data_IF_081673369573
#
_entry.id   IF_081673369573
#
_cell.length_a   1.000
_cell.length_b   1.000
_cell.length_c   1.000
_cell.angle_alpha   90.00
_cell.angle_beta   90.00
_cell.angle_gamma   90.00
#
_symmetry.space_group_name_H-M   'P 1'
#
loop_
_entity.id
_entity.type
_entity.pdbx_description
1 polymer ?
#
# COMPACT_ATOMS: atom_id res chain seq x y z
N UNK A 1 -0.11 61.66 25.92
CA UNK A 1 0.37 60.14 27.03
C UNK A 1 -0.03 58.91 26.13
N UNK A 2 1.02 58.19 25.70
CA UNK A 2 0.60 56.84 24.58
C UNK A 2 1.09 55.86 25.38
N UNK A 3 0.43 54.93 25.92
CA UNK A 3 0.80 54.04 26.35
C UNK A 3 1.05 52.47 25.59
N UNK A 4 2.48 52.29 25.27
CA UNK A 4 2.82 50.72 24.55
C UNK A 4 2.33 49.88 25.90
N UNK A 5 1.72 48.96 24.97
CA UNK A 5 1.30 47.53 25.58
C UNK A 5 2.82 46.59 24.50
N UNK A 6 3.67 46.14 25.40
CA UNK A 6 4.50 45.23 25.02
C UNK A 6 4.05 43.94 25.68
N UNK A 7 3.85 43.09 24.14
CA UNK A 7 3.47 41.68 24.02
C UNK A 7 4.80 41.17 24.01
N UNK A 8 5.25 40.38 25.39
CA UNK A 8 5.90 39.73 25.59
C UNK A 8 5.80 38.02 25.11
N UNK A 9 6.06 37.76 24.05
CA UNK A 9 5.45 36.25 22.68
C UNK A 9 6.92 35.32 23.48
N UNK A 10 6.39 34.59 24.67
CA UNK A 10 7.05 33.32 24.96
C UNK A 10 7.31 32.59 24.27
N UNK A 11 7.93 32.39 23.03
CA UNK A 11 8.23 31.60 22.23
C UNK A 11 8.86 30.64 23.03
N UNK A 12 8.45 29.50 23.30
CA UNK A 12 9.39 28.26 23.30
C UNK A 12 9.41 27.34 21.88
N UNK A 13 11.07 27.58 21.67
CA UNK A 13 11.25 26.78 20.59
C UNK A 13 11.52 25.76 21.50
N UNK A 14 10.80 24.74 20.88
CA UNK A 14 10.91 23.32 21.03
C UNK A 14 12.07 22.73 19.95
N UNK A 15 13.29 23.43 19.68
CA UNK A 15 14.07 22.68 18.82
C UNK A 15 14.25 21.02 19.21
N UNK A 16 13.35 20.41 19.04
CA UNK A 16 13.41 18.57 18.94
C UNK A 16 14.59 18.55 17.75
N UNK A 17 15.87 18.54 17.70
CA UNK A 17 16.54 17.92 16.57
C UNK A 17 16.33 16.93 16.36
N UNK A 18 15.72 16.78 14.67
CA UNK A 18 15.00 15.43 14.33
C UNK A 18 16.70 14.31 14.37
N UNK A 19 16.57 13.35 15.38
CA UNK A 19 17.89 12.57 14.65
C UNK A 19 17.90 12.13 13.37
N UNK A 20 19.19 11.85 13.07
CA UNK A 20 19.22 11.71 11.46
C UNK A 20 19.27 10.30 11.28
N UNK A 21 17.93 9.65 10.22
CA UNK A 21 17.61 8.63 10.10
C UNK A 21 18.72 7.50 9.93
N UNK A 22 19.27 6.61 10.47
CA UNK A 22 20.20 5.15 9.88
C UNK A 22 20.05 4.60 9.15
N UNK A 23 20.66 4.62 8.07
CA UNK A 23 20.74 3.77 6.82
C UNK A 23 21.80 2.17 6.93
N UNK A 24 20.87 1.40 6.91
CA UNK A 24 21.38 0.36 6.66
C UNK A 24 21.12 -0.64 5.40
N UNK A 25 22.29 -0.76 4.29
CA UNK A 25 21.89 -1.55 3.43
C UNK A 25 21.48 -2.83 3.47
N UNK A 26 20.58 -3.21 2.97
CA UNK A 26 19.95 -4.60 2.81
C UNK A 26 21.26 -5.74 1.38
N UNK A 27 21.37 -6.83 2.39
CA UNK A 27 22.70 -7.73 1.16
C UNK A 27 22.35 -7.85 0.10
N UNK A 28 22.47 -7.48 -0.95
CA UNK A 28 22.25 -8.21 -2.38
C UNK A 28 22.75 -9.05 -3.14
N UNK A 29 22.46 -10.10 -3.95
CA UNK A 29 23.31 -10.77 -4.85
C UNK A 29 23.69 -10.14 -5.91
N UNK A 30 24.55 -11.12 -6.83
CA UNK A 30 25.41 -10.70 -7.88
C UNK A 30 24.10 -10.22 -8.58
N UNK A 31 22.66 -11.03 -8.55
CA UNK A 31 21.80 -11.10 -9.96
C UNK A 31 20.78 -10.59 -9.46
N UNK A 32 20.62 -9.52 -8.46
CA UNK A 32 19.99 -8.32 -7.62
C UNK A 32 19.17 -7.55 -8.92
N UNK A 33 18.36 -7.08 -9.07
CA UNK A 33 17.78 -5.73 -9.62
C UNK A 33 17.18 -5.12 -8.85
N UNK A 34 16.17 -3.81 -9.34
CA UNK A 34 15.66 -2.67 -8.54
C UNK A 34 14.78 -3.36 -7.63
N UNK A 35 14.31 -3.46 -6.98
CA UNK A 35 13.11 -4.13 -5.93
C UNK A 35 11.97 -2.87 -6.22
N UNK A 36 10.85 -3.16 -6.43
CA UNK A 36 9.56 -2.77 -6.56
C UNK A 36 8.49 -2.52 -5.44
N UNK A 37 9.07 -3.21 -4.33
CA UNK A 37 7.70 -3.09 -3.34
C UNK A 37 8.49 -4.23 -2.19
N UNK A 38 8.11 -3.96 -1.22
CA UNK A 38 8.55 -4.31 0.41
C UNK A 38 7.62 -4.63 1.24
N UNK A 39 7.42 -5.12 2.18
CA UNK A 39 6.82 -5.71 3.18
C UNK A 39 7.73 -6.04 4.71
N UNK A 40 7.49 -5.70 6.00
CA UNK A 40 7.94 -5.86 7.34
C UNK A 40 7.07 -6.78 7.76
N UNK A 41 7.39 -7.57 8.51
CA UNK A 41 6.54 -8.66 8.97
C UNK A 41 6.50 -8.01 10.58
N UNK A 42 5.02 -8.19 11.00
CA UNK A 42 4.43 -8.00 12.10
C UNK A 42 5.44 -7.87 13.70
N UNK A 43 6.30 -9.21 13.72
CA UNK A 43 6.93 -9.65 14.63
C UNK A 43 8.59 -9.23 14.28
N UNK A 44 8.66 -8.22 13.51
CA UNK A 44 9.89 -7.70 12.81
C UNK A 44 11.20 -8.27 12.83
N UNK A 45 10.66 -9.81 12.09
CA UNK A 45 11.74 -10.52 11.77
C UNK A 45 12.40 -10.79 10.64
N UNK A 46 11.63 -10.44 9.81
CA UNK A 46 11.81 -10.22 8.47
C UNK A 46 10.95 -8.74 7.62
N UNK A 47 12.17 -8.90 6.51
CA UNK A 47 11.90 -8.01 5.39
C UNK A 47 11.72 -8.86 4.15
N UNK A 48 10.85 -8.84 3.32
CA UNK A 48 10.56 -9.14 2.13
C UNK A 48 10.75 -7.88 1.05
N UNK A 49 11.18 -8.44 0.19
CA UNK A 49 11.54 -7.54 -1.46
C UNK A 49 11.03 -8.28 -2.64
N UNK A 50 10.18 -7.33 -3.25
CA UNK A 50 9.59 -8.26 -4.74
C UNK A 50 10.35 -7.33 -5.83
N UNK A 51 11.33 -8.30 -6.86
CA UNK A 51 12.45 -7.57 -7.23
C UNK A 51 11.42 -7.21 -9.37
N UNK A 52 11.99 -6.23 -9.74
CA UNK A 52 11.52 -6.12 -11.34
C UNK A 52 11.98 -7.30 -12.19
N UNK A 53 11.34 -7.85 -12.95
CA UNK A 53 11.58 -8.93 -13.98
C UNK A 53 12.87 -8.38 -14.96
N UNK A 54 13.61 -9.25 -15.53
CA UNK A 54 14.74 -9.45 -15.77
C UNK A 54 14.44 -8.92 -17.01
N UNK A 55 15.43 -8.32 -18.33
CA UNK A 55 15.24 -8.65 -19.65
C UNK A 55 16.78 -8.80 -19.64
N UNK A 56 17.17 -9.67 -20.64
CA UNK A 56 17.94 -10.19 -20.98
C UNK A 56 18.80 -9.12 -22.10
N UNK A 57 19.54 -8.34 -21.88
CA UNK A 57 20.03 -7.44 -22.46
C UNK A 57 20.86 -7.71 -23.69
N UNK A 58 21.23 -8.64 -23.93
CA UNK A 58 22.07 -9.61 -25.34
C UNK A 58 21.11 -10.20 -26.35
N UNK A 59 19.58 -10.57 -25.60
CA UNK A 59 18.22 -11.07 -26.31
C UNK A 59 17.04 -10.13 -25.96
N UNK A 60 16.92 -9.20 -26.31
CA UNK A 60 15.29 -7.74 -26.09
C UNK A 60 14.51 -8.81 -26.74
N UNK A 61 14.50 -9.90 -27.98
CA UNK A 61 13.26 -10.30 -28.16
C UNK A 61 12.83 -11.86 -26.97
N UNK A 62 13.65 -12.18 -26.27
CA UNK A 62 12.84 -12.89 -25.01
C UNK A 62 11.98 -12.11 -24.33
N UNK A 63 10.89 -12.94 -23.88
CA UNK A 63 9.84 -12.20 -22.34
C UNK A 63 11.20 -12.23 -21.44
N UNK A 64 11.14 -10.76 -20.73
CA UNK A 64 11.77 -10.51 -19.43
C UNK A 64 11.39 -12.24 -18.18
N UNK A 65 12.81 -12.35 -17.52
CA UNK A 65 12.87 -13.02 -17.11
C UNK A 65 12.26 -13.05 -15.61
N UNK A 66 11.04 -13.42 -14.88
CA UNK A 66 10.31 -13.14 -14.05
C UNK A 66 11.08 -12.31 -12.48
N UNK A 67 10.37 -11.54 -11.57
CA UNK A 67 10.87 -11.18 -10.47
C UNK A 67 10.64 -12.40 -9.75
N UNK A 68 11.61 -11.74 -8.36
CA UNK A 68 11.95 -12.75 -7.25
C UNK A 68 11.69 -11.95 -6.12
N UNK A 69 11.05 -12.70 -5.33
CA UNK A 69 10.73 -12.81 -3.82
C UNK A 69 12.18 -13.30 -2.58
N UNK A 70 12.65 -11.62 -2.47
CA UNK A 70 13.84 -11.98 -1.27
C UNK A 70 13.21 -11.50 0.18
N UNK A 71 14.03 -12.66 0.68
CA UNK A 71 13.60 -12.36 2.44
C UNK A 71 15.05 -11.71 2.81
N UNK A 72 15.12 -10.29 4.17
CA UNK A 72 15.91 -10.34 4.93
C UNK A 72 16.25 -10.44 6.09
N UNK A 73 16.76 -11.03 6.95
CA UNK A 73 16.55 -10.91 8.12
C UNK A 73 16.83 -9.17 8.70
N UNK A 74 15.80 -8.50 9.38
CA UNK A 74 15.44 -7.54 10.04
C UNK A 74 16.65 -6.59 10.91
N UNK A 75 17.50 -7.88 11.52
CA UNK A 75 18.33 -7.60 12.75
C UNK A 75 19.77 -7.06 12.08
N UNK A 76 19.85 -7.40 10.78
CA UNK A 76 21.25 -7.73 10.65
C UNK A 76 21.42 -6.83 8.94
N UNK A 77 20.37 -7.03 8.33
CA UNK A 77 19.99 -7.02 7.16
C UNK A 77 20.56 -7.51 6.29
N UNK A 78 20.89 -9.05 6.28
CA UNK A 78 21.58 -10.03 5.42
C UNK A 78 20.30 -10.53 4.82
N UNK A 79 20.61 -10.64 3.77
CA UNK A 79 19.81 -12.36 3.09
C UNK A 79 19.40 -13.11 3.32
N UNK A 80 18.81 -13.95 3.48
CA UNK A 80 18.26 -15.26 3.91
C UNK A 80 18.00 -15.93 3.20
N UNK A 81 17.05 -15.82 2.37
CA UNK A 81 16.57 -16.80 0.99
C UNK A 81 15.87 -15.89 0.23
N UNK A 82 15.94 -16.67 -1.02
CA UNK A 82 14.55 -16.55 -1.76
C UNK A 82 13.71 -17.54 -2.16
N UNK A 83 12.59 -17.16 -2.26
CA UNK A 83 11.40 -17.53 -1.38
C UNK A 83 11.29 -18.23 -2.88
N UNK A 84 11.29 -17.19 -4.24
CA UNK A 84 10.92 -17.94 -5.51
C UNK A 84 10.68 -16.91 -6.54
N UNK A 85 10.36 -17.10 -7.96
CA UNK A 85 9.92 -16.24 -8.88
C UNK A 85 8.37 -15.96 -8.93
N UNK A 86 8.48 -14.68 -9.82
CA UNK A 86 6.96 -14.34 -10.76
C UNK A 86 7.01 -14.48 -12.08
N UNK A 87 6.51 -14.54 -12.94
CA UNK A 87 6.49 -14.52 -14.17
C UNK A 87 6.26 -13.40 -14.65
N UNK A 88 6.29 -12.02 -13.80
CA UNK A 88 6.85 -10.76 -14.27
C UNK A 88 7.08 -10.10 -12.78
N UNK A 89 7.33 -8.95 -12.93
CA UNK A 89 7.86 -8.00 -11.48
C UNK A 89 7.22 -7.72 -10.88
N UNK A 90 7.48 -8.19 -9.42
CA UNK A 90 6.14 -8.22 -7.97
C UNK A 90 6.78 -6.51 -8.02
N UNK A 91 4.90 -6.50 -7.96
CA UNK A 91 5.17 -5.17 -7.37
C UNK A 91 4.20 -4.79 -6.25
N UNK A 92 3.67 -5.74 -5.69
CA UNK A 92 2.96 -6.27 -4.46
C UNK A 92 3.44 -7.05 -3.17
N UNK A 93 3.45 -6.73 -1.90
CA UNK A 93 3.60 -7.76 -1.16
C UNK A 93 2.71 -7.63 0.11
N UNK A 94 2.16 -8.18 1.22
CA UNK A 94 1.69 -8.30 2.39
C UNK A 94 2.37 -9.47 3.35
N UNK A 95 2.68 -9.25 4.92
CA UNK A 95 2.24 -10.24 5.56
C UNK A 95 1.18 -10.00 6.35
N UNK A 96 1.03 -11.48 6.99
CA UNK A 96 -0.45 -11.72 7.77
C UNK A 96 0.56 -10.75 8.87
N UNK A 97 -0.79 -10.58 9.99
CA UNK A 97 -0.47 -10.06 11.29
C UNK A 97 0.31 -10.94 12.29
N UNK A 98 0.47 -11.94 12.29
CA UNK A 98 0.60 -13.44 13.13
C UNK A 98 2.20 -13.58 12.57
N UNK A 99 2.86 -13.04 11.06
CA UNK A 99 3.68 -13.25 10.56
C UNK A 99 3.88 -14.79 10.01
N UNK A 100 2.73 -15.31 9.65
CA UNK A 100 3.32 -16.88 9.44
C UNK A 100 2.75 -16.92 8.24
N UNK A 101 2.43 -16.10 7.06
CA UNK A 101 1.71 -15.93 5.76
C UNK A 101 2.64 -14.75 5.29
N UNK A 102 2.82 -14.71 3.98
CA UNK A 102 3.34 -13.79 3.25
C UNK A 102 2.50 -13.98 1.96
N UNK A 103 2.19 -12.68 0.88
CA UNK A 103 1.27 -13.08 0.08
C UNK A 103 2.72 -11.69 -1.10
N UNK A 104 2.64 -12.64 -2.19
CA UNK A 104 3.54 -11.58 -3.29
C UNK A 104 2.93 -11.30 -4.50
N UNK A 105 2.60 -10.10 -4.85
CA UNK A 105 1.36 -10.40 -6.48
C UNK A 105 2.32 -9.33 -7.46
N UNK A 106 2.13 -9.89 -8.45
CA UNK A 106 2.95 -9.55 -9.88
C UNK A 106 1.52 -8.99 -11.16
N UNK A 107 1.19 -8.05 -10.73
CA UNK A 107 0.32 -7.32 -11.51
C UNK A 107 -0.35 -7.75 -12.85
N UNK A 108 0.64 -7.87 -13.46
CA UNK A 108 0.70 -7.86 -15.19
C UNK A 108 0.98 -9.71 -15.59
N UNK A 109 1.30 -10.70 -14.37
CA UNK A 109 1.08 -11.67 -14.96
C UNK A 109 -0.40 -12.14 -14.22
N UNK A 110 -0.75 -11.36 -13.56
CA UNK A 110 -2.07 -12.03 -12.84
C UNK A 110 -2.01 -12.80 -11.61
N UNK A 111 -0.87 -13.26 -11.50
CA UNK A 111 -0.38 -14.23 -9.99
C UNK A 111 0.06 -13.57 -9.30
N UNK A 112 -0.66 -14.40 -7.91
CA UNK A 112 -0.53 -14.31 -6.88
C UNK A 112 -0.02 -15.54 -6.21
N UNK A 113 1.28 -15.38 -5.25
CA UNK A 113 1.57 -16.51 -4.23
C UNK A 113 1.57 -16.14 -3.17
N UNK A 114 1.14 -17.75 -2.09
CA UNK A 114 0.82 -17.54 -0.53
C UNK A 114 1.95 -18.30 -0.52
N UNK A 115 3.09 -17.63 0.18
CA UNK A 115 4.35 -18.20 1.05
C UNK A 115 3.74 -18.62 2.60
N UNK A 116 4.54 -20.04 3.29
CA UNK A 116 4.23 -20.23 4.65
C UNK A 116 5.77 -19.94 4.83
N UNK A 117 5.88 -18.64 6.45
CA UNK A 117 7.05 -18.52 6.68
C UNK A 117 7.82 -19.28 7.78
N UNK A 118 6.72 -20.36 8.42
CA UNK A 118 7.61 -21.48 9.10
C UNK A 118 8.56 -22.33 8.20
N UNK A 119 8.52 -22.54 7.08
CA UNK A 119 9.36 -23.02 6.41
C UNK A 119 9.76 -22.25 4.90
N UNK A 120 9.39 -21.86 4.73
CA UNK A 120 9.65 -20.82 3.15
C UNK A 120 9.17 -21.37 2.29
N UNK A 121 8.12 -22.09 2.26
CA UNK A 121 7.66 -22.98 1.18
C UNK A 121 6.17 -22.44 0.41
N UNK A 122 6.32 -22.48 -0.94
CA UNK A 122 4.97 -21.78 -1.58
C UNK A 122 3.66 -22.89 -1.24
N UNK A 123 2.95 -22.37 -0.87
CA UNK A 123 1.36 -23.00 -0.72
C UNK A 123 0.68 -22.98 -1.55
N UNK A 124 0.23 -21.68 -2.23
CA UNK A 124 -0.50 -21.56 -3.27
C UNK A 124 -0.03 -20.77 -4.26
N UNK A 125 -0.47 -21.10 -5.71
CA UNK A 125 -0.26 -20.03 -6.67
C UNK A 125 -2.01 -19.58 -7.00
N UNK A 126 -2.13 -18.37 -7.43
CA UNK A 126 -3.77 -17.69 -7.16
C UNK A 126 -3.37 -17.32 -8.14
N UNK A 127 -4.83 -16.76 -9.18
CA UNK A 127 -4.40 -16.08 -10.30
C UNK A 127 -5.98 -15.37 -10.59
N UNK A 128 -5.89 -13.88 -11.31
CA UNK A 128 -6.88 -13.27 -11.22
C UNK A 128 -7.32 -13.58 -12.47
N UNK A 129 -8.60 -13.43 -12.69
CA UNK A 129 -9.37 -14.01 -14.26
C UNK A 129 -8.95 -13.48 -14.95
N UNK A 130 -9.05 -12.10 -15.12
CA UNK A 130 -8.28 -10.94 -16.07
C UNK A 130 -6.90 -10.96 -15.70
N UNK A 131 -5.61 -10.93 -16.53
CA UNK A 131 -4.27 -10.55 -16.11
C UNK A 131 -4.49 -8.94 -16.56
N UNK A 132 -3.43 -8.27 -15.36
CA UNK A 132 -3.75 -7.20 -15.94
C UNK A 132 -2.43 -6.74 -16.25
N UNK A 133 -2.72 -6.06 -18.03
CA UNK A 133 -1.62 -5.57 -18.40
C UNK A 133 -1.16 -4.30 -17.98
N UNK A 134 0.25 -4.24 -18.29
CA UNK A 134 1.16 -3.28 -17.80
C UNK A 134 1.01 -2.22 -18.97
N UNK A 135 0.19 -0.82 -18.22
CA UNK A 135 0.25 0.27 -18.93
C UNK A 135 1.79 1.02 -18.37
N UNK A 136 2.46 1.12 -19.70
CA UNK A 136 3.62 2.21 -19.42
C UNK A 136 3.50 3.41 -19.44
N UNK A 137 2.46 3.85 -18.62
CA UNK A 137 2.02 5.27 -17.92
C UNK A 137 1.43 4.88 -17.23
N UNK A 138 0.54 4.24 -16.34
CA UNK A 138 0.20 4.19 -15.45
C UNK A 138 0.00 2.71 -14.26
N UNK A 139 1.36 2.33 -14.48
CA UNK A 139 1.59 1.28 -14.17
C UNK A 139 0.27 -0.33 -13.83
N UNK A 140 0.76 -1.68 -13.31
CA UNK A 140 -0.22 -2.41 -12.93
C UNK A 140 -0.77 -2.03 -11.94
N UNK A 141 -2.43 -1.76 -11.92
CA UNK A 141 -3.09 -1.47 -10.87
C UNK A 141 -3.36 -2.45 -10.23
N UNK A 142 -2.82 -3.33 -9.24
CA UNK A 142 -2.85 -4.59 -8.64
C UNK A 142 -3.25 -3.67 -7.44
N UNK A 143 -4.28 -3.89 -6.85
CA UNK A 143 -4.89 -3.50 -5.54
C UNK A 143 -5.49 -4.92 -4.59
N UNK A 144 -4.99 -5.23 -3.69
CA UNK A 144 -4.89 -6.09 -3.00
C UNK A 144 -5.14 -6.02 -1.34
N UNK A 145 -5.39 -6.59 -0.47
CA UNK A 145 -5.36 -6.76 1.16
C UNK A 145 -5.16 -8.27 1.57
N UNK A 146 -4.78 -8.86 2.39
CA UNK A 146 -4.75 -9.80 2.82
C UNK A 146 -5.35 -9.62 4.09
N UNK A 147 -5.97 -10.20 4.75
CA UNK A 147 -6.91 -10.66 6.09
C UNK A 147 -5.94 -10.50 7.25
N UNK A 148 -6.04 -10.18 8.50
CA UNK A 148 -4.66 -10.15 9.56
C UNK A 148 -4.90 -11.12 9.93
N UNK A 149 -5.54 -12.42 10.01
CA UNK A 149 -5.57 -13.97 10.37
C UNK A 149 -4.60 -14.77 9.34
N UNK A 150 -4.64 -14.35 8.15
CA UNK A 150 -3.78 -14.54 7.22
C UNK A 150 -4.61 -15.49 5.93
N UNK A 151 -6.06 -15.48 6.69
CA UNK A 151 -6.96 -16.63 6.00
C UNK A 151 -7.22 -16.43 4.57
N UNK A 152 -7.50 -15.19 4.18
CA UNK A 152 -8.16 -14.51 3.35
C UNK A 152 -7.79 -13.82 2.34
N UNK A 153 -7.88 -13.78 1.16
CA UNK A 153 -6.67 -12.59 0.39
C UNK A 153 -7.97 -12.09 -0.19
N UNK A 154 -8.00 -10.56 -0.76
CA UNK A 154 -8.70 -9.87 -1.82
C UNK A 154 -8.19 -9.34 -2.44
N UNK A 155 -8.36 -9.25 -4.04
CA UNK A 155 -7.38 -8.74 -4.91
C UNK A 155 -8.80 -8.50 -5.99
N UNK A 156 -7.87 -7.08 -6.72
CA UNK A 156 -8.73 -6.73 -7.50
C UNK A 156 -7.66 -5.63 -8.76
N UNK A 157 -8.37 -5.56 -9.95
CA UNK A 157 -6.97 -4.65 -10.28
C UNK A 157 -8.05 -3.91 -11.72
N UNK A 158 -7.28 -3.16 -12.56
CA UNK A 158 -7.69 -2.75 -13.99
C UNK A 158 -7.33 -2.92 -15.28
N UNK A 159 -8.19 -3.75 -15.97
CA UNK A 159 -7.52 -4.35 -16.96
C UNK A 159 -7.60 -3.46 -18.01
N UNK A 160 -6.35 -2.91 -18.94
CA UNK A 160 -6.53 -2.01 -20.17
C UNK A 160 -6.66 -2.64 -21.19
N UNK A 161 -8.20 -1.83 -22.20
CA UNK A 161 -7.77 -2.66 -23.61
C UNK A 161 -7.54 -0.92 -24.64
N UNK A 162 -6.83 -1.70 -25.55
CA UNK A 162 -7.02 -0.79 -26.33
C UNK A 162 -8.39 -0.41 -26.89
N UNK A 163 -8.44 0.99 -27.36
CA UNK A 163 -9.29 1.34 -28.26
C UNK A 163 -9.31 2.33 -29.37
N UNK A 164 -9.13 1.91 -30.37
CA UNK A 164 -7.76 2.50 -31.48
C UNK A 164 -6.92 2.94 -31.17
N UNK A 165 -6.28 3.86 -30.89
CA UNK A 165 -4.50 4.47 -30.85
C UNK A 165 -4.77 4.87 -29.06
N UNK A 166 -5.65 4.86 -28.84
CA UNK A 166 -5.73 5.10 -27.35
C UNK A 166 -5.94 3.81 -26.42
N UNK A 167 -5.92 3.90 -24.97
CA UNK A 167 -5.86 2.95 -23.82
C UNK A 167 -6.90 3.12 -23.18
N UNK A 168 -8.02 2.46 -22.87
CA UNK A 168 -8.89 2.76 -22.21
C UNK A 168 -8.55 1.38 -21.05
N UNK A 169 -8.62 1.83 -19.60
CA UNK A 169 -8.72 0.89 -18.52
C UNK A 169 -10.35 0.45 -18.11
N UNK A 170 -10.75 -0.47 -17.68
CA UNK A 170 -11.54 -1.25 -17.52
C UNK A 170 -11.83 -1.32 -15.88
N UNK A 171 -12.86 -1.71 -15.29
CA UNK A 171 -12.44 -2.29 -14.06
C UNK A 171 -12.67 -4.15 -14.43
N UNK A 172 -11.76 -4.62 -13.43
CA UNK A 172 -11.62 -6.20 -13.34
C UNK A 172 -12.32 -6.55 -12.05
N UNK A 173 -12.36 -7.65 -12.00
CA UNK A 173 -13.37 -8.60 -11.39
C UNK A 173 -12.59 -8.36 -9.70
N UNK A 174 -13.09 -8.21 -8.69
CA UNK A 174 -12.84 -8.88 -7.76
C UNK A 174 -13.34 -9.90 -7.37
N UNK A 175 -12.04 -10.70 -6.65
CA UNK A 175 -11.81 -11.72 -6.18
C UNK A 175 -11.53 -11.74 -4.39
N UNK A 176 -12.10 -12.95 -3.89
CA UNK A 176 -11.73 -13.42 -2.69
C UNK A 176 -11.75 -14.53 -2.45
N UNK A 177 -10.21 -15.22 -1.53
CA UNK A 177 -9.77 -16.34 -1.69
C UNK A 177 -9.94 -16.41 0.00
N UNK A 178 -9.97 -18.12 0.30
CA UNK A 178 -9.68 -18.36 1.46
C UNK A 178 -8.49 -19.26 1.20
N UNK A 179 -7.13 -18.99 1.90
CA UNK A 179 -5.97 -19.34 1.66
C UNK A 179 -5.34 -20.53 2.79
N UNK A 180 -6.39 -20.84 3.55
CA UNK A 180 -6.30 -22.26 3.90
C UNK A 180 -6.32 -23.44 2.66
N UNK A 181 -7.29 -23.28 1.58
CA UNK A 181 -7.92 -23.85 0.73
C UNK A 181 -7.18 -23.57 -0.67
N UNK A 182 -7.10 -22.08 -0.93
CA UNK A 182 -6.78 -22.30 -2.13
C UNK A 182 -7.16 -21.37 -3.08
N UNK A 183 -9.10 -21.76 -2.55
CA UNK A 183 -10.33 -22.10 -3.70
C UNK A 183 -10.81 -20.25 -3.57
N UNK A 184 -11.33 -19.84 -4.42
CA UNK A 184 -12.44 -18.19 -4.50
C UNK A 184 -13.66 -18.83 -3.50
N UNK A 185 -13.55 -17.92 -2.89
CA UNK A 185 -15.24 -17.53 -1.90
C UNK A 185 -15.90 -17.17 -2.91
N UNK A 186 -15.48 -15.84 -3.25
CA UNK A 186 -16.38 -14.86 -3.83
C UNK A 186 -16.11 -14.39 -4.99
N UNK A 187 -16.72 -13.85 -5.89
CA UNK A 187 -16.28 -12.36 -6.93
C UNK A 187 -17.65 -11.71 -7.39
N UNK A 188 -17.03 -10.40 -7.60
CA UNK A 188 -17.70 -9.52 -8.08
C UNK A 188 -17.05 -8.95 -9.39
N UNK A 189 -17.96 -8.80 -10.28
CA UNK A 189 -17.39 -8.50 -11.71
C UNK A 189 -17.40 -7.24 -11.84
N UNK A 190 -16.67 -6.30 -12.63
CA UNK A 190 -16.69 -5.24 -13.15
C UNK A 190 -16.62 -3.95 -12.08
N UNK A 191 -15.80 -4.11 -11.13
CA UNK A 191 -16.12 -3.86 -9.42
C UNK A 191 -14.50 -2.69 -9.95
N UNK A 192 -14.77 -1.79 -9.98
CA UNK A 192 -13.96 -0.37 -10.24
C UNK A 192 -12.98 -0.32 -9.08
N UNK A 193 -12.52 -0.99 -8.17
CA UNK A 193 -11.71 -0.90 -7.27
C UNK A 193 -10.28 0.15 -7.06
N UNK A 194 -10.24 0.80 -6.01
CA UNK A 194 -9.34 1.86 -6.09
C UNK A 194 -8.44 1.54 -4.75
N UNK A 195 -8.93 0.69 -3.84
CA UNK A 195 -7.94 0.70 -2.29
C UNK A 195 -9.28 -0.49 -1.97
N UNK A 196 -8.07 -1.44 -0.87
CA UNK A 196 -8.78 -2.43 -0.24
C UNK A 196 -8.29 -2.19 1.13
N UNK A 197 -9.16 -2.53 1.74
CA UNK A 197 -9.07 -3.06 3.35
C UNK A 197 -9.56 -4.05 3.91
N UNK A 198 -9.19 -5.19 4.93
CA UNK A 198 -9.35 -5.97 6.00
C UNK A 198 -10.30 -4.75 6.98
N UNK A 199 -10.93 -5.25 7.56
CA UNK A 199 -11.17 -5.17 9.39
C UNK A 199 -10.39 -5.90 10.12
N UNK A 200 -9.82 -5.17 11.58
CA UNK A 200 -8.88 -6.58 12.08
C UNK A 200 -9.35 -7.44 12.24
N UNK A 201 -10.89 -7.64 12.77
CA UNK A 201 -11.41 -9.01 12.44
C UNK A 201 -11.06 -9.78 11.55
N UNK A 202 -11.16 -9.53 10.55
CA UNK A 202 -10.69 -10.40 9.21
C UNK A 202 -12.46 -10.27 8.06
N UNK A 203 -13.30 -9.66 9.06
CA UNK A 203 -14.95 -10.64 8.72
C UNK A 203 -15.25 -9.48 7.77
N UNK A 204 -14.61 -8.46 7.90
CA UNK A 204 -15.57 -7.29 6.74
C UNK A 204 -14.36 -7.04 5.94
N UNK A 205 -14.85 -6.93 4.16
CA UNK A 205 -13.62 -6.40 3.35
C UNK A 205 -14.70 -5.06 3.27
N UNK A 206 -12.96 -4.24 3.00
CA UNK A 206 -13.75 -2.75 2.19
C UNK A 206 -12.93 -2.25 1.55
N UNK A 207 -13.59 -0.99 0.55
CA UNK A 207 -13.36 -0.81 -0.88
C UNK A 207 -13.18 0.47 -0.92
N UNK A 208 -12.99 1.65 -1.33
CA UNK A 208 -13.07 2.20 -2.34
C UNK A 208 -13.28 2.06 -3.91
N UNK A 209 -14.56 2.19 -3.93
CA UNK A 209 -14.45 1.23 -6.36
C UNK A 209 -14.88 2.94 -6.50
N UNK A 210 -14.79 2.94 -7.65
CA UNK A 210 -15.38 3.84 -8.46
C UNK A 210 -15.87 3.68 -10.24
N UNK A 211 -16.70 3.99 -10.50
CA UNK A 211 -16.68 4.19 -11.91
C UNK A 211 -15.77 4.97 -12.75
N UNK A 212 -15.43 4.44 -14.14
CA UNK A 212 -14.61 5.33 -14.87
C UNK A 212 -15.31 5.66 -16.08
N UNK A 213 -15.85 6.64 -16.88
CA UNK A 213 -16.34 6.80 -17.42
C UNK A 213 -15.93 7.40 -18.70
N UNK A 214 -15.70 6.74 -20.02
CA UNK A 214 -15.15 7.56 -20.90
C UNK A 214 -15.75 8.42 -21.52
N UNK A 215 -15.79 9.53 -22.40
CA UNK A 215 -16.22 10.48 -22.90
C UNK A 215 -15.44 11.17 -24.15
N UNK A 216 -16.09 11.34 -25.33
CA UNK A 216 -15.16 11.60 -26.10
C UNK A 216 -15.44 12.99 -26.03
N UNK A 217 -14.44 14.31 -26.07
CA UNK A 217 -14.11 15.63 -25.99
C UNK A 217 -12.85 16.06 -26.97
N UNK A 218 -13.26 16.40 -28.10
CA UNK A 218 -12.64 17.30 -28.72
C UNK A 218 -12.01 16.29 -30.10
N UNK A 219 -12.31 14.66 -30.24
CA UNK A 219 -11.56 13.99 -30.93
C UNK A 219 -10.56 13.59 -29.91
N UNK A 220 -10.68 13.54 -28.19
CA UNK A 220 -9.49 12.84 -27.31
C UNK A 220 -10.57 12.28 -26.64
N UNK A 221 -10.27 11.14 -26.20
CA UNK A 221 -10.94 10.04 -25.09
C UNK A 221 -9.97 10.54 -24.10
N UNK A 222 -11.31 11.53 -23.01
CA UNK A 222 -11.28 11.64 -21.90
C UNK A 222 -12.05 11.02 -20.75
N UNK A 223 -11.28 10.46 -19.52
CA UNK A 223 -12.00 9.63 -18.44
C UNK A 223 -12.24 10.49 -17.52
N UNK A 224 -13.32 10.04 -17.17
CA UNK A 224 -14.31 11.48 -15.91
C UNK A 224 -14.11 9.86 -14.85
N UNK A 225 -13.74 10.09 -13.37
CA UNK A 225 -14.54 9.10 -12.59
C UNK A 225 -15.85 9.87 -11.87
N UNK A 226 -16.81 8.74 -12.08
CA UNK A 226 -18.22 8.85 -11.75
C UNK A 226 -18.27 7.43 -10.47
N UNK A 227 -19.33 7.99 -9.92
CA UNK A 227 -20.34 6.83 -8.72
C UNK A 227 -19.17 6.80 -8.34
N UNK A 228 -18.15 7.13 -7.08
CA UNK A 228 -17.64 7.01 -6.02
C UNK A 228 -18.16 6.87 -4.57
N UNK A 229 -17.99 5.44 -4.31
CA UNK A 229 -18.09 4.59 -3.26
C UNK A 229 -17.70 4.15 -2.32
N UNK A 230 -17.84 4.67 -0.76
CA UNK A 230 -17.10 3.65 0.30
C UNK A 230 -18.11 2.19 -0.05
N UNK A 231 -17.82 0.76 -0.27
CA UNK A 231 -18.19 0.15 -0.23
C UNK A 231 -17.67 -1.24 0.98
N UNK A 232 -18.83 -2.33 1.49
CA UNK A 232 -18.41 -3.08 2.43
C UNK A 232 -19.43 -4.35 2.52
N UNK A 233 -18.31 -5.38 2.66
CA UNK A 233 -18.86 -6.31 2.37
C UNK A 233 -18.45 -7.83 3.58
N UNK A 234 -19.20 -8.76 3.59
CA UNK A 234 -18.75 -9.61 4.54
C UNK A 234 -17.84 -10.44 4.04
N UNK A 235 -16.60 -10.68 4.33
CA UNK A 235 -15.54 -11.18 3.59
C UNK A 235 -15.63 -12.76 2.97
N UNK A 236 -16.42 -13.87 3.93
CA UNK A 236 -17.22 -15.34 3.60
C UNK A 236 -17.64 -15.11 2.33
N UNK A 237 -18.92 -14.38 2.50
CA UNK A 237 -19.72 -14.95 1.18
C UNK A 237 -19.70 -13.88 0.05
N UNK A 238 -19.59 -12.31 0.55
CA UNK A 238 -19.53 -11.36 -0.63
C UNK A 238 -20.70 -10.70 -0.46
N UNK A 239 -21.74 -10.75 0.41
CA UNK A 239 -22.66 -10.01 0.77
C UNK A 239 -22.84 -8.64 1.36
N UNK A 240 -23.39 -7.61 0.45
CA UNK A 240 -23.37 -6.18 1.27
C UNK A 240 -23.82 -5.78 2.40
N UNK A 241 -22.83 -5.23 3.21
CA UNK A 241 -23.29 -4.94 4.58
C UNK A 241 -23.85 -3.25 4.04
N UNK A 242 -22.88 -2.58 3.64
CA UNK A 242 -23.19 -1.36 3.45
C UNK A 242 -22.64 -0.47 2.15
N UNK A 243 -23.04 0.19 1.27
CA UNK A 243 -22.62 0.97 -0.02
C UNK A 243 -22.99 2.84 0.05
N UNK A 244 -21.56 3.47 0.37
CA UNK A 244 -21.92 4.92 0.97
C UNK A 244 -21.25 5.62 -0.41
N UNK A 245 -22.29 6.39 -0.64
CA UNK A 245 -21.44 7.64 -1.71
C UNK A 245 -20.18 8.99 -1.06
N UNK A 246 -19.17 8.46 -1.66
CA UNK A 246 -18.31 9.00 -1.03
C UNK A 246 -17.56 10.51 -2.00
N UNK A 247 -18.36 11.08 -3.00
CA UNK A 247 -17.79 11.99 -4.26
C UNK A 247 -16.81 12.83 -3.93
N UNK A 248 -16.03 12.94 -5.05
CA UNK A 248 -14.91 13.27 -5.34
C UNK A 248 -13.33 13.51 -4.23
N UNK A 249 -13.71 11.99 -3.38
CA UNK A 249 -12.54 11.63 -2.60
C UNK A 249 -11.40 11.18 -3.12
N UNK A 250 -11.66 9.81 -3.94
CA UNK A 250 -10.74 9.91 -4.70
C UNK A 250 -9.66 8.80 -3.89
N UNK A 251 -9.46 7.93 -2.54
CA UNK A 251 -8.73 7.94 -1.39
C UNK A 251 -7.91 7.26 -2.26
N UNK A 252 -6.09 7.26 -1.52
CA UNK A 252 -5.43 6.69 -1.73
C UNK A 252 -5.20 5.74 -0.80
N UNK A 253 -5.64 5.23 0.05
CA UNK A 253 -5.45 4.74 1.50
C UNK A 253 -6.78 4.56 2.32
N UNK A 254 -6.88 3.37 2.95
CA UNK A 254 -8.37 3.02 3.83
C UNK A 254 -7.58 2.35 4.90
N UNK A 255 -7.28 2.93 6.12
CA UNK A 255 -6.67 2.84 7.36
C UNK A 255 -8.29 2.43 8.47
N UNK A 256 -7.91 1.36 8.70
CA UNK A 256 -9.05 0.66 9.79
C UNK A 256 -9.01 0.88 11.05
N UNK A 257 -9.52 0.95 12.11
CA UNK A 257 -9.41 1.22 13.03
C UNK A 257 -10.51 0.55 13.77
N UNK A 258 -10.01 -0.43 14.56
CA UNK A 258 -11.29 -1.65 15.37
C UNK A 258 -11.48 -0.62 16.42
N UNK A 259 -10.58 -0.06 17.50
CA UNK A 259 -11.11 0.78 18.65
C UNK A 259 -11.69 1.78 18.51
N UNK A 260 -11.87 2.48 17.28
CA UNK A 260 -12.73 3.39 17.21
C UNK A 260 -14.12 3.03 16.38
N UNK A 261 -14.04 1.98 15.96
CA UNK A 261 -14.85 1.55 15.07
C UNK A 261 -15.44 1.58 13.58
N UNK A 262 -13.84 2.68 13.38
CA UNK A 262 -14.36 3.57 12.18
C UNK A 262 -13.17 2.97 10.98
N UNK A 263 -13.25 3.39 9.80
CA UNK A 263 -12.17 3.86 8.80
C UNK A 263 -12.03 5.12 8.29
N UNK A 264 -10.60 5.73 7.96
CA UNK A 264 -10.43 6.20 8.00
C UNK A 264 -9.63 6.42 6.45
N UNK A 265 -10.61 6.97 5.79
CA UNK A 265 -10.25 7.02 3.90
C UNK A 265 -9.50 8.78 3.73
N UNK A 266 -8.11 8.07 3.19
CA UNK A 266 -7.36 9.01 3.65
C UNK A 266 -7.08 9.75 1.55
N UNK A 267 -7.56 10.75 1.42
CA UNK A 267 -7.23 11.66 -0.23
C UNK A 267 -6.43 12.84 0.02
N UNK A 268 -5.20 13.17 0.56
CA UNK A 268 -4.92 14.34 0.39
C UNK A 268 -5.24 15.15 1.49
N UNK A 269 -6.34 15.80 0.94
CA UNK A 269 -6.93 17.46 1.71
C UNK A 269 -8.18 16.88 2.34
N UNK A 270 -8.81 16.01 1.98
CA UNK A 270 -10.38 15.32 2.72
C UNK A 270 -9.62 14.10 3.05
N UNK A 271 -9.72 14.55 4.50
CA UNK A 271 -9.25 13.10 4.95
C UNK A 271 -10.55 12.46 5.80
N UNK A 272 -11.51 11.60 6.09
CA UNK A 272 -12.70 11.47 6.26
C UNK A 272 -12.60 10.29 7.42
N UNK A 273 -13.64 9.97 8.38
CA UNK A 273 -13.81 8.96 9.22
C UNK A 273 -15.42 8.82 8.80
N UNK A 274 -15.37 7.15 8.27
CA UNK A 274 -16.51 6.88 8.09
C UNK A 274 -16.82 5.29 9.28
N UNK A 275 -17.90 5.38 9.79
CA UNK A 275 -18.61 4.24 11.09
C UNK A 275 -18.44 2.73 9.85
N UNK A 276 -18.01 1.89 10.44
CA UNK A 276 -17.22 0.47 10.13
C UNK A 276 -19.17 -0.13 9.81
N UNK A 277 -20.14 0.12 10.87
CA UNK A 277 -21.40 -0.66 10.74
C UNK A 277 -22.24 -0.09 9.48
N UNK A 278 -22.07 1.45 9.56
CA UNK A 278 -23.38 2.12 8.53
C UNK A 278 -22.54 2.74 7.80
N UNK A 279 -21.42 3.07 7.29
CA UNK A 279 -20.63 3.72 6.42
C UNK A 279 -21.46 5.03 6.06
N UNK A 280 -21.69 5.57 7.38
CA UNK A 280 -22.00 7.23 7.55
C UNK A 280 -20.87 7.77 7.65
N UNK A 281 -20.21 9.22 7.19
CA UNK A 281 -19.28 10.15 7.97
C UNK A 281 -19.85 10.00 9.06
N UNK A 282 -18.57 9.73 10.31
CA UNK A 282 -18.35 9.65 11.82
C UNK A 282 -17.67 11.14 12.26
N UNK A 283 -16.48 11.71 11.64
CA UNK A 283 -16.00 12.26 11.49
C UNK A 283 -14.57 13.33 10.53
N UNK A 284 -14.62 14.46 10.37
CA UNK A 284 -13.57 14.75 9.37
C UNK A 284 -12.41 14.61 10.21
N UNK A 285 -10.80 14.38 9.41
CA UNK A 285 -9.82 14.42 10.16
C UNK A 285 -9.00 15.96 9.77
N UNK A 286 -8.31 16.61 10.34
CA UNK A 286 -7.86 18.11 10.56
C UNK A 286 -6.09 17.02 9.90
N UNK A 287 -6.24 16.16 8.58
CA UNK A 287 -4.54 16.11 8.62
C UNK A 287 -4.52 16.92 7.17
N UNK A 288 -3.83 17.43 7.22
CA UNK A 288 -3.31 18.59 5.93
C UNK A 288 -1.82 17.46 4.98
N UNK A 289 -2.49 16.86 3.87
CA UNK A 289 -1.82 16.00 3.32
C UNK A 289 -1.64 16.02 1.86
N UNK A 290 -0.44 16.34 1.41
CA UNK A 290 -0.51 16.36 0.00
C UNK A 290 -0.97 14.90 -0.93
N UNK A 291 -1.49 15.66 -1.92
CA UNK A 291 -2.13 14.43 -2.89
C UNK A 291 -1.37 13.18 -3.00
N UNK A 292 -0.36 13.08 -3.25
CA UNK A 292 0.56 11.91 -3.54
C UNK A 292 1.16 10.97 -2.31
N UNK A 293 0.33 10.69 -1.61
CA UNK A 293 0.38 9.76 -0.42
C UNK A 293 0.99 8.57 -0.73
N UNK A 294 2.11 7.82 -0.18
CA UNK A 294 3.18 6.85 -0.83
C UNK A 294 2.50 5.20 0.35
N UNK A 295 2.83 5.67 1.25
CA UNK A 295 2.54 4.99 2.34
C UNK A 295 1.60 5.53 3.51
N UNK A 296 0.52 4.78 4.08
CA UNK A 296 0.09 5.41 5.32
C UNK A 296 -0.46 4.11 6.12
N UNK A 297 0.54 3.75 7.28
CA UNK A 297 0.22 2.95 8.27
C UNK A 297 -0.07 3.40 9.66
N UNK A 298 -1.14 2.47 10.43
CA UNK A 298 -1.58 2.74 11.30
C UNK A 298 -0.69 2.13 12.71
N UNK A 299 -0.24 2.49 13.68
CA UNK A 299 0.50 1.60 14.78
C UNK A 299 -0.53 0.63 15.62
N UNK A 300 -0.28 -0.37 16.36
CA UNK A 300 -0.77 -1.71 17.10
C UNK A 300 -1.87 -0.29 17.87
N UNK A 301 -1.29 0.37 18.79
CA UNK A 301 -2.29 1.10 19.62
C UNK A 301 -3.36 2.02 18.98
N UNK A 302 -3.08 2.21 17.73
CA UNK A 302 -4.18 3.01 16.95
C UNK A 302 -4.41 4.04 17.27
N UNK A 303 -3.69 4.71 17.58
CA UNK A 303 -3.39 5.80 17.98
C UNK A 303 -2.32 6.91 17.53
N UNK A 304 -1.22 6.14 16.66
CA UNK A 304 -0.94 6.86 15.73
C UNK A 304 -0.31 6.48 13.99
N UNK A 305 -0.90 7.38 13.47
CA UNK A 305 -0.43 7.22 11.64
C UNK A 305 1.26 7.90 11.12
N UNK A 306 1.42 6.56 10.49
CA UNK A 306 2.91 7.15 9.81
C UNK A 306 2.18 7.38 8.52
N UNK A 307 2.51 8.63 7.78
CA UNK A 307 2.59 8.68 6.08
C UNK A 307 3.78 8.97 5.63
N UNK A 308 3.81 8.48 4.65
CA UNK A 308 5.35 9.07 3.84
C UNK A 308 4.46 9.87 2.64
N UNK A 309 4.96 10.69 2.22
CA UNK A 309 4.31 11.60 1.04
C UNK A 309 5.28 11.22 -0.26
N UNK A 310 5.01 10.64 -1.32
CA UNK A 310 5.64 10.35 -2.84
C UNK A 310 7.07 11.57 -3.00
N UNK A 311 6.54 12.68 -2.68
CA UNK A 311 7.56 13.74 -2.63
C UNK A 311 8.71 14.63 -1.54
N UNK A 312 7.95 13.99 -0.19
CA UNK A 312 8.51 14.43 0.64
C UNK A 312 9.93 14.29 0.90
N UNK A 313 10.56 15.42 2.03
CA UNK A 313 11.53 15.27 2.52
C UNK A 313 11.76 14.56 4.30
N UNK A 314 10.42 15.00 4.57
CA UNK A 314 10.09 14.43 5.95
C UNK A 314 8.81 13.06 5.85
N UNK A 315 8.95 12.63 6.87
CA UNK A 315 8.01 11.55 7.54
C UNK A 315 7.25 12.21 7.98
N UNK A 316 6.04 11.49 8.18
CA UNK A 316 5.08 12.64 9.60
C UNK A 316 4.24 11.46 10.03
N UNK A 317 4.32 11.66 11.63
CA UNK A 317 3.82 11.03 13.00
C UNK A 317 2.88 11.89 12.79
N UNK A 318 1.15 11.22 12.83
CA UNK A 318 -0.02 11.97 13.21
C UNK A 318 -0.66 11.33 13.94
N UNK A 319 -0.71 12.07 15.63
CA UNK A 319 -1.79 11.49 16.38
C UNK A 319 -3.01 11.50 15.97
N UNK A 320 -3.79 10.46 15.56
CA UNK A 320 -5.06 10.26 15.50
C UNK A 320 -6.17 11.00 16.27
N UNK A 321 -6.36 11.04 17.54
CA UNK A 321 -7.48 11.68 18.24
C UNK A 321 -7.66 13.32 17.58
N UNK A 322 -6.33 13.85 17.75
CA UNK A 322 -6.72 15.18 17.30
C UNK A 322 -5.70 15.90 15.91
N UNK A 323 -5.25 15.08 15.22
CA UNK A 323 -4.71 15.04 13.88
C UNK A 323 -3.14 16.33 13.85
N UNK A 324 -2.72 16.02 15.58
CA UNK A 324 -1.35 16.82 15.87
C UNK A 324 -0.43 16.03 14.76
N UNK A 325 0.45 17.31 14.08
CA UNK A 325 1.28 16.31 12.80
C UNK A 325 2.97 16.33 13.93
N UNK A 326 4.11 15.64 13.86
CA UNK A 326 5.16 15.64 14.32
C UNK A 326 5.93 14.99 13.12
N UNK A 327 7.51 15.79 13.13
CA UNK A 327 8.48 15.03 12.16
C UNK A 327 8.74 13.38 12.75
N UNK A 328 8.35 12.42 11.89
CA UNK A 328 9.09 11.13 12.67
C UNK A 328 10.23 10.93 12.01
N UNK A 329 10.95 11.72 10.60
CA UNK A 329 12.37 11.34 10.07
C UNK A 329 12.41 12.34 9.33
N UNK A 330 13.41 12.49 8.72
CA UNK A 330 13.61 13.43 7.51
C UNK A 330 15.46 12.80 6.65
N UNK A 331 14.20 12.75 5.34
CA UNK A 331 15.64 12.54 4.27
C UNK A 331 16.17 13.61 3.57
N UNK A 332 16.10 14.58 4.35
CA UNK A 332 17.27 16.50 4.16
C UNK A 332 18.67 15.99 3.65
N UNK A 333 19.08 16.32 2.91
CA UNK A 333 20.00 16.43 2.68
C UNK A 333 20.75 15.08 1.54
N UNK A 334 19.87 14.26 1.50
CA UNK A 334 19.68 12.85 0.39
C UNK A 334 19.45 12.97 -0.49
N UNK A 335 20.32 13.13 -1.77
CA UNK A 335 19.99 13.36 -3.33
C UNK A 335 18.41 12.30 -3.40
N UNK A 336 18.85 10.97 -3.20
CA UNK A 336 18.06 10.19 -3.26
C UNK A 336 16.83 9.76 -2.05
N UNK A 337 15.66 9.72 -2.57
CA UNK A 337 14.47 9.10 -2.02
C UNK A 337 14.64 7.81 -1.73
N UNK A 338 13.53 7.68 -0.35
CA UNK A 338 13.07 6.50 -0.29
C UNK A 338 11.93 5.78 -1.22
N UNK A 339 12.46 4.97 -2.07
CA UNK A 339 10.65 4.44 -3.32
C UNK A 339 10.39 2.95 -2.18
N UNK A 340 9.13 2.64 -2.61
CA UNK A 340 8.59 1.53 -2.78
C UNK A 340 8.43 0.93 -1.40
N UNK A 341 8.51 2.17 -0.09
CA UNK A 341 8.76 1.92 1.25
C UNK A 341 7.60 1.11 2.25
N UNK A 342 8.00 0.03 2.74
CA UNK A 342 7.20 -0.37 3.67
C UNK A 342 7.61 -0.10 5.41
N UNK A 343 6.37 0.27 6.00
CA UNK A 343 6.58 0.52 7.60
C UNK A 343 6.59 -0.46 8.45
N UNK A 344 7.43 -0.97 9.60
CA UNK A 344 6.97 -1.66 10.29
C UNK A 344 5.74 -1.28 11.19
N UNK A 345 4.99 -2.17 11.86
CA UNK A 345 3.81 -2.53 12.63
C UNK A 345 4.58 -0.97 13.95
N UNK A 346 5.80 -0.87 15.03
CA UNK A 346 5.90 0.40 15.37
C UNK A 346 6.20 0.97 15.10
N UNK A 347 6.06 1.68 13.99
CA UNK A 347 6.19 2.82 13.04
C UNK A 347 7.69 3.19 13.07
N UNK A 348 8.70 2.33 13.48
CA UNK A 348 10.07 2.69 14.05
C UNK A 348 11.18 2.43 12.93
N UNK A 349 10.42 1.71 11.55
CA UNK A 349 11.40 1.44 10.72
C UNK A 349 10.71 1.41 9.54
N UNK A 350 11.90 1.54 8.42
CA UNK A 350 10.90 1.67 6.84
C UNK A 350 12.23 0.95 5.99
N UNK A 351 11.81 0.00 5.17
CA UNK A 351 12.14 -0.85 4.94
C UNK A 351 12.01 -0.22 3.06
N UNK A 352 13.03 0.05 1.93
CA UNK A 352 12.75 0.57 1.13
C UNK A 352 13.74 0.78 -0.18
N UNK A 353 13.72 1.07 -1.13
CA UNK A 353 14.62 1.10 -2.32
C UNK A 353 15.35 3.12 -2.30
N UNK A 354 16.50 2.87 -2.19
CA UNK A 354 17.65 4.24 -2.38
C UNK A 354 18.64 4.08 -3.34
N UNK A 355 18.77 4.87 -4.29
CA UNK A 355 19.26 4.86 -4.99
C UNK A 355 19.51 3.60 -5.87
N UNK A 356 18.54 2.67 -6.39
CA UNK A 356 18.43 1.61 -6.84
C UNK A 356 18.75 0.19 -6.06
N UNK A 357 19.04 0.56 -4.23
CA UNK A 357 19.35 -0.26 -3.88
C UNK A 357 18.77 -0.85 -2.58
N UNK A 358 18.56 -2.16 -2.15
CA UNK A 358 17.74 -1.96 -0.97
C UNK A 358 18.15 -1.40 0.08
N UNK A 359 17.47 -0.88 0.98
CA UNK A 359 17.28 -0.31 2.28
C UNK A 359 16.57 -0.48 3.68
N UNK A 360 17.30 -0.53 4.79
CA UNK A 360 16.61 -0.51 5.77
C UNK A 360 16.61 0.78 6.77
N UNK A 361 15.95 1.58 6.92
CA UNK A 361 15.81 2.99 7.35
C UNK A 361 15.13 2.87 9.18
N UNK A 362 16.35 3.08 10.03
CA UNK A 362 15.94 2.60 11.11
C UNK A 362 15.38 5.31 11.85
N UNK A 363 14.58 5.04 12.67
CA UNK A 363 13.82 6.55 12.63
C UNK A 363 14.10 7.06 14.00
N UNK A 364 14.45 6.14 14.96
CA UNK A 364 14.43 6.59 16.28
C UNK A 364 16.20 5.96 16.43
N UNK A 365 16.93 5.66 15.59
CA UNK A 365 18.09 5.40 16.15
C UNK A 365 19.17 7.23 16.20
N UNK A 366 19.86 6.65 17.44
CA UNK A 366 20.42 7.89 18.17
C UNK A 366 21.35 8.79 17.03
#
# INVERSE_FOLDING_TARGET
MKRLWQFVGLGLLLSGSASAAKFTPLETGTNDTIFFSYAQSPDGQWIAGGSQARRDAANTNQPPSGGSVVLWRTQDGRRDSVLGDHAATVNWMQFSDDSKTLVSGSGTSGLLKVWSMADHSLRHTLRLKEPLIASSTLGSQLVCALSPDGKRLAAAGAVVKPVGISQTSEAATLMVWDLTTGQVLWTLPQCGVGTLAFTPDGQTLLAYTRKIVWEEVRGFHSARIADERLMSWNASNGATNFMSPIPGMNPSHLVVSAKSGGVLALSGDRNTWYDLKTGSVSREQPIQLRRSLHVAVMNRDEDQLLVIEFSAENLHRIRIPDGATSIAGSFKGHTNRVMFAAVSSDLKRIAGTRSNRPVLVDLEAP
#
